data_IF_709595880021
#
_entry.id   IF_709595880021
#
_cell.length_a   1.000
_cell.length_b   1.000
_cell.length_c   1.000
_cell.angle_alpha   90.00
_cell.angle_beta   90.00
_cell.angle_gamma   90.00
#
_symmetry.space_group_name_H-M   'P 1'
#
loop_
_entity.id
_entity.type
_entity.pdbx_description
1 polymer ?
#
# COMPACT_ATOMS: atom_id res chain seq x y z
N UNK A 1 0.95 -8.81 1.44
CA UNK A 1 0.27 -9.90 0.88
C UNK A 1 0.60 -11.03 1.50
N UNK A 2 -1.40 -11.70 2.02
CA UNK A 2 -1.38 -12.52 2.77
C UNK A 2 -0.79 -13.79 2.18
N UNK A 3 -0.07 -15.06 3.20
CA UNK A 3 0.56 -16.02 3.26
C UNK A 3 -0.31 -16.88 1.46
N UNK A 4 -1.83 -16.14 1.39
CA UNK A 4 -2.68 -17.25 0.31
C UNK A 4 -2.70 -15.89 -1.04
N UNK A 5 -1.95 -14.84 -1.57
CA UNK A 5 -2.24 -14.19 -2.14
C UNK A 5 -2.97 -13.20 -2.64
N UNK A 6 -4.07 -13.54 -1.50
CA UNK A 6 -5.70 -12.69 -1.75
C UNK A 6 -6.08 -11.97 -1.18
N UNK A 7 -4.78 -11.38 0.02
CA UNK A 7 -4.56 -9.95 0.44
C UNK A 7 -3.64 -8.92 0.35
N UNK A 8 -3.93 -7.84 -0.26
CA UNK A 8 -2.97 -6.95 -0.33
C UNK A 8 -3.24 -5.49 1.27
N UNK A 9 -2.30 -5.58 1.79
CA UNK A 9 -2.20 -4.12 2.98
C UNK A 9 -1.00 -3.78 2.70
N UNK A 10 -1.15 -2.09 2.47
CA UNK A 10 -0.47 -1.70 2.53
C UNK A 10 -0.94 -0.12 3.21
N UNK A 11 0.72 -0.12 4.18
CA UNK A 11 0.33 1.47 4.93
C UNK A 11 1.11 2.63 4.42
N UNK A 12 0.62 3.70 4.02
CA UNK A 12 0.50 4.80 3.57
C UNK A 12 0.63 6.20 4.05
N UNK A 13 1.89 6.60 4.11
CA UNK A 13 2.35 7.89 5.19
C UNK A 13 2.63 8.78 3.94
N UNK A 14 1.66 9.94 3.67
CA UNK A 14 2.07 10.82 3.10
C UNK A 14 2.72 12.21 3.91
N UNK A 15 3.83 12.84 3.27
CA UNK A 15 4.30 14.04 4.57
C UNK A 15 4.87 14.77 3.57
N UNK A 16 4.56 16.33 3.61
CA UNK A 16 5.15 17.61 2.61
C UNK A 16 6.01 17.87 3.43
N UNK A 17 6.50 18.54 2.00
CA UNK A 17 7.95 19.91 2.59
C UNK A 17 8.31 20.39 3.75
N UNK A 18 6.89 20.53 4.56
CA UNK A 18 6.83 21.06 6.08
C UNK A 18 6.98 20.44 6.97
N UNK A 19 7.11 19.23 6.50
CA UNK A 19 6.90 18.14 7.76
C UNK A 19 5.28 17.67 7.88
N UNK A 20 4.44 18.19 7.34
CA UNK A 20 2.98 17.98 8.09
C UNK A 20 2.66 16.49 7.33
N UNK A 21 1.91 16.10 8.38
CA UNK A 21 1.35 14.53 7.78
C UNK A 21 -0.12 14.83 6.75
N UNK A 22 0.10 14.37 5.44
CA UNK A 22 -0.86 14.46 5.62
C UNK A 22 -2.29 13.28 5.43
N UNK A 23 -1.25 12.14 5.22
CA UNK A 23 -1.68 10.67 5.17
C UNK A 23 -0.95 10.08 6.42
N UNK A 24 -1.36 9.40 7.30
CA UNK A 24 -1.34 7.73 7.54
C UNK A 24 -2.23 6.62 8.23
N UNK A 25 -2.68 5.93 6.67
CA UNK A 25 -3.61 5.35 6.75
C UNK A 25 -2.69 3.91 6.28
N UNK A 26 -3.76 3.05 6.67
CA UNK A 26 -3.34 1.43 6.30
C UNK A 26 -4.88 1.36 5.09
N UNK A 27 -4.36 0.60 4.21
CA UNK A 27 -5.49 0.30 3.21
C UNK A 27 -5.52 -1.17 2.60
N UNK A 28 -6.05 -1.75 2.31
CA UNK A 28 -6.52 -2.87 1.94
C UNK A 28 -7.01 -3.48 1.24
N UNK A 29 -7.07 -4.74 0.37
CA UNK A 29 -7.73 -5.12 -0.46
C UNK A 29 -7.75 -6.70 -0.52
N UNK A 30 -9.12 -7.30 -1.14
CA UNK A 30 -8.99 -8.69 -1.58
C UNK A 30 -9.02 -9.13 -2.58
N UNK A 31 -8.52 -9.54 -3.00
CA UNK A 31 -8.15 -10.22 -4.63
C UNK A 31 -9.86 -11.05 -4.81
N UNK A 32 -10.77 -10.54 -4.51
CA UNK A 32 -11.97 -11.89 -4.71
C UNK A 32 -11.99 -12.65 -5.59
N UNK A 33 -12.43 -13.57 -6.16
CA UNK A 33 -12.40 -14.51 -7.72
C UNK A 33 -12.24 -13.27 -8.77
N UNK A 34 -12.57 -12.52 -8.94
CA UNK A 34 -12.81 -11.55 -10.25
C UNK A 34 -11.40 -11.07 -10.38
N UNK A 35 -10.25 -10.58 -9.25
CA UNK A 35 -8.89 -10.75 -9.92
C UNK A 35 -8.15 -12.08 -10.82
N UNK A 36 -8.28 -12.84 -10.63
CA UNK A 36 -8.30 -13.77 -11.57
C UNK A 36 -9.01 -14.83 -12.78
N UNK A 37 -10.36 -14.19 -12.84
CA UNK A 37 -11.50 -14.34 -13.84
C UNK A 37 -10.62 -13.77 -14.73
N UNK A 38 -9.73 -12.02 -14.75
CA UNK A 38 -9.24 -11.38 -15.82
C UNK A 38 -8.08 -11.62 -15.67
N UNK A 39 -7.01 -12.02 -16.12
CA UNK A 39 -5.97 -12.57 -16.27
C UNK A 39 -5.31 -10.40 -16.55
N UNK A 40 -5.96 -9.95 -17.39
CA UNK A 40 -5.47 -8.75 -17.72
C UNK A 40 -5.36 -7.55 -17.08
N UNK A 41 -6.44 -7.43 -15.72
CA UNK A 41 -6.19 -6.55 -14.86
C UNK A 41 -5.71 -6.92 -13.98
N UNK A 42 -5.10 -6.16 -13.00
CA UNK A 42 -4.62 -5.99 -11.35
C UNK A 42 -5.50 -6.05 -10.99
N UNK A 43 -5.72 -7.05 -9.92
CA UNK A 43 -6.51 -7.75 -8.60
C UNK A 43 -6.60 -6.79 -7.57
N UNK A 44 -5.50 -5.79 -7.45
CA UNK A 44 -5.26 -4.80 -6.44
C UNK A 44 -5.82 -2.96 -7.30
N UNK A 45 -5.72 -3.07 -8.36
CA UNK A 45 -6.00 -1.68 -9.16
C UNK A 45 -6.73 -0.82 -8.28
N UNK A 46 -7.86 -1.15 -7.86
CA UNK A 46 -8.92 -0.23 -6.95
C UNK A 46 -7.94 0.18 -5.53
N UNK A 47 -7.49 -0.93 -5.34
CA UNK A 47 -7.02 0.00 -4.06
C UNK A 47 -5.96 0.61 -3.78
N UNK A 48 -5.40 0.63 -5.08
CA UNK A 48 -4.31 1.76 -5.79
C UNK A 48 -4.59 3.12 -6.16
N UNK A 49 -6.07 2.81 -6.60
CA UNK A 49 -7.01 4.06 -7.41
C UNK A 49 -7.66 5.07 -5.93
N UNK A 50 -7.88 4.14 -5.20
CA UNK A 50 -8.37 4.62 -3.83
C UNK A 50 -7.20 5.73 -2.98
N UNK A 51 -5.95 4.69 -3.01
CA UNK A 51 -4.54 5.75 -2.58
C UNK A 51 -4.71 7.00 -3.29
N UNK A 52 -4.90 6.85 -4.86
CA UNK A 52 -4.02 8.21 -5.69
C UNK A 52 -5.74 8.89 -5.93
N UNK A 53 -6.84 8.68 -5.03
CA UNK A 53 -7.83 9.39 -4.98
C UNK A 53 -7.82 9.86 -3.30
N UNK A 54 -7.41 9.40 -2.90
CA UNK A 54 -7.19 10.24 -1.40
C UNK A 54 -5.99 11.27 -1.21
N UNK A 55 -4.78 10.93 -2.29
CA UNK A 55 -3.91 11.86 -2.12
C UNK A 55 -4.20 13.28 -2.73
N UNK A 56 -5.07 13.08 -3.90
CA UNK A 56 -5.08 13.90 -4.89
C UNK A 56 -6.80 14.60 -3.99
N UNK A 57 -7.36 14.62 -3.54
CA UNK A 57 -8.32 14.76 -2.58
C UNK A 57 -7.46 15.55 -1.93
N UNK A 58 -6.19 15.40 -0.99
CA UNK A 58 -5.85 16.21 -0.30
C UNK A 58 -5.40 17.47 -0.89
N UNK A 59 -4.46 16.84 -1.92
CA UNK A 59 -4.06 18.16 -2.70
C UNK A 59 -4.73 19.19 -3.49
N UNK A 60 -5.82 18.54 -3.37
CA UNK A 60 -7.48 19.53 -4.06
C UNK A 60 -7.38 20.89 -3.01
N UNK A 61 -6.98 20.23 -1.47
CA UNK A 61 -8.01 21.16 -0.66
C UNK A 61 -6.58 22.67 -0.09
N UNK A 62 -5.51 22.06 -0.73
CA UNK A 62 -4.55 23.06 -0.22
C UNK A 62 -4.85 24.50 -1.27
N UNK A 63 -4.81 25.43 -0.44
CA UNK A 63 -5.02 26.98 -1.27
C UNK A 63 -3.49 27.19 -1.93
N UNK A 64 -3.68 27.97 -3.53
CA UNK A 64 -2.45 28.31 -3.97
C UNK A 64 -1.50 28.79 -3.32
N UNK A 65 -1.84 29.66 -1.76
CA UNK A 65 -0.89 30.14 -1.33
C UNK A 65 0.18 29.07 0.13
N UNK A 66 -0.69 28.00 0.21
CA UNK A 66 -0.31 26.78 0.93
C UNK A 66 1.02 25.69 -0.08
N UNK A 67 0.30 25.65 -1.05
CA UNK A 67 0.84 24.93 -2.62
C UNK A 67 2.19 25.65 -2.55
N UNK A 68 2.39 27.01 -2.70
CA UNK A 68 3.69 28.09 -2.97
C UNK A 68 3.92 27.55 -2.09
N UNK A 69 3.90 27.65 -0.91
CA UNK A 69 4.61 27.88 0.56
C UNK A 69 5.68 26.42 0.34
N UNK A 70 4.31 25.13 0.40
CA UNK A 70 5.10 23.99 0.16
C UNK A 70 6.29 23.74 -0.63
N UNK A 71 6.65 24.42 -2.31
CA UNK A 71 7.39 24.10 -3.28
C UNK A 71 8.69 24.97 -2.59
N UNK A 72 8.58 26.47 -2.07
CA UNK A 72 9.42 27.21 -1.73
C UNK A 72 10.37 26.55 -0.60
N UNK A 73 9.68 25.83 0.56
CA UNK A 73 10.42 24.94 1.59
C UNK A 73 11.28 23.73 0.62
N UNK A 74 10.53 22.98 0.06
CA UNK A 74 11.05 22.40 -0.24
C UNK A 74 12.68 22.42 -1.57
N UNK A 75 12.51 23.66 -2.00
CA UNK A 75 13.65 24.21 -2.07
C UNK A 75 14.88 24.59 -1.20
N UNK A 76 14.28 25.48 -0.18
CA UNK A 76 15.21 25.70 0.71
C UNK A 76 15.90 24.86 1.56
N UNK A 77 15.06 23.44 1.69
CA UNK A 77 15.77 22.07 2.27
C UNK A 77 16.54 21.53 1.62
N UNK A 78 16.71 21.54 0.29
CA UNK A 78 17.51 20.80 -1.01
C UNK A 78 18.42 21.62 -0.74
N UNK A 79 18.39 23.36 -0.71
CA UNK A 79 19.74 24.37 -0.43
C UNK A 79 20.53 23.83 0.84
N UNK A 80 19.61 23.53 1.20
CA UNK A 80 20.36 23.49 2.86
C UNK A 80 20.56 22.48 2.95
N UNK A 81 20.27 21.35 2.11
CA UNK A 81 21.27 19.83 2.22
C UNK A 81 21.77 19.99 1.29
N UNK A 82 22.54 20.58 0.52
CA UNK A 82 23.42 21.03 -0.58
C UNK A 82 24.41 21.38 0.28
N UNK A 83 24.00 23.03 1.10
CA UNK A 83 24.97 23.49 1.79
C UNK A 83 24.64 24.24 3.10
N UNK A 84 24.55 23.14 4.01
CA UNK A 84 24.09 23.56 5.30
C UNK A 84 24.61 24.72 5.71
N UNK A 85 25.80 25.49 5.88
CA UNK A 85 26.81 26.62 6.52
C UNK A 85 26.04 27.85 5.80
N UNK A 86 25.47 27.73 4.86
CA UNK A 86 24.98 28.66 3.83
C UNK A 86 23.38 28.81 4.03
N UNK A 87 22.91 27.88 4.15
CA UNK A 87 21.05 28.06 4.40
C UNK A 87 20.52 27.29 5.72
N UNK A 88 21.49 26.94 6.31
CA UNK A 88 20.87 26.72 7.92
C UNK A 88 19.61 27.75 8.75
N UNK A 89 19.94 28.76 8.49
CA UNK A 89 19.23 29.75 9.37
C UNK A 89 17.82 30.40 8.33
N UNK A 90 17.90 29.65 7.28
CA UNK A 90 16.46 29.77 6.19
C UNK A 90 15.00 29.32 6.54
N UNK A 91 15.25 27.90 7.25
CA UNK A 91 14.30 26.97 7.93
C UNK A 91 14.25 26.88 9.56
N UNK A 92 13.11 27.04 9.91
CA UNK A 92 12.78 26.87 11.70
C UNK A 92 11.74 26.30 11.57
N UNK A 93 11.99 25.08 12.78
CA UNK A 93 11.00 24.07 13.44
C UNK A 93 9.89 25.24 13.92
N UNK A 94 8.34 25.05 13.96
CA UNK A 94 7.97 25.49 15.07
C UNK A 94 7.65 24.33 15.97
N UNK A 95 6.81 24.87 17.13
CA UNK A 95 6.62 24.03 18.23
C UNK A 95 5.51 22.66 17.89
N UNK A 96 5.28 22.44 16.78
CA UNK A 96 4.99 20.93 16.10
C UNK A 96 5.61 20.63 15.02
N UNK A 97 6.86 20.99 15.08
CA UNK A 97 7.90 20.39 14.37
C UNK A 97 7.74 20.41 12.67
N UNK A 98 6.64 21.35 12.45
CA UNK A 98 6.25 22.23 11.37
C UNK A 98 7.39 23.15 10.56
N UNK A 99 7.91 22.72 9.67
CA UNK A 99 8.91 23.92 8.62
C UNK A 99 8.55 25.01 8.37
N UNK A 100 8.99 26.07 8.68
CA UNK A 100 8.85 27.50 8.24
C UNK A 100 9.16 28.24 7.56
N UNK A 101 9.15 29.04 6.45
CA UNK A 101 10.14 30.19 6.21
C UNK A 101 10.54 31.23 7.13
N UNK A 102 11.82 30.98 7.79
CA UNK A 102 12.07 32.05 8.19
C UNK A 102 12.87 33.73 7.65
N UNK A 103 13.80 33.49 6.50
CA UNK A 103 14.01 34.12 5.71
C UNK A 103 14.27 33.57 4.26
N UNK A 104 14.02 34.71 3.48
CA UNK A 104 14.21 34.52 2.06
C UNK A 104 15.21 34.50 1.45
N UNK A 105 15.76 34.01 0.48
CA UNK A 105 17.51 34.37 -0.15
C UNK A 105 16.90 35.32 -1.12
N UNK A 106 18.02 35.99 -0.96
CA UNK A 106 18.27 37.35 -2.40
C UNK A 106 17.75 36.88 -3.53
N UNK A 107 16.44 37.30 -4.40
CA UNK A 107 16.15 36.56 -5.53
C UNK A 107 17.17 36.63 -6.62
N UNK A 108 18.27 37.23 -6.74
CA UNK A 108 19.74 36.91 -7.47
C UNK A 108 20.72 35.91 -6.61
N UNK A 109 20.56 35.39 -5.74
CA UNK A 109 21.84 34.91 -4.78
C UNK A 109 22.04 33.63 -6.13
N UNK A 110 23.53 34.14 -5.91
CA UNK A 110 24.65 33.10 -7.28
C UNK A 110 24.50 31.79 -6.32
N UNK A 111 24.30 31.69 -5.33
CA UNK A 111 24.24 30.02 -4.89
C UNK A 111 22.22 29.32 -5.17
N UNK A 112 21.66 30.17 -4.90
CA UNK A 112 20.28 29.42 -5.15
C UNK A 112 20.35 29.29 -6.61
N UNK A 113 21.20 29.68 -7.80
CA UNK A 113 21.22 30.07 -8.89
C UNK A 113 21.76 28.32 -8.99
N UNK A 114 22.80 27.76 -8.46
CA UNK A 114 24.02 26.45 -8.32
C UNK A 114 22.90 25.47 -7.85
N UNK A 115 21.85 26.10 -7.06
CA UNK A 115 20.88 24.91 -6.42
C UNK A 115 19.65 24.67 -7.64
N UNK A 116 19.20 25.53 -8.14
CA UNK A 116 18.13 25.47 -8.90
C UNK A 116 18.61 24.72 -10.18
N UNK A 117 19.95 24.72 -10.51
CA UNK A 117 20.65 23.96 -11.51
C UNK A 117 21.07 22.39 -11.35
N UNK A 118 21.17 22.48 -10.04
CA UNK A 118 21.45 21.24 -9.46
C UNK A 118 20.04 20.25 -9.21
N UNK A 119 18.69 21.15 -8.77
CA UNK A 119 17.53 20.28 -8.87
C UNK A 119 17.23 19.87 -10.47
N UNK A 120 17.29 20.82 -11.17
CA UNK A 120 17.25 20.36 -12.81
C UNK A 120 17.73 19.50 -13.26
N UNK A 121 19.04 19.26 -12.92
CA UNK A 121 19.93 17.59 -13.03
C UNK A 121 19.55 16.92 -12.38
N UNK A 122 18.83 16.66 -11.41
CA UNK A 122 18.03 15.67 -10.85
C UNK A 122 16.56 15.32 -10.61
N UNK A 123 15.69 16.40 -11.59
CA UNK A 123 14.31 16.12 -12.38
C UNK A 123 14.93 15.46 -13.49
N UNK A 124 16.13 15.59 -14.32
CA UNK A 124 16.20 15.14 -15.78
C UNK A 124 16.67 13.46 -15.56
N UNK A 125 17.32 13.14 -14.04
CA UNK A 125 17.40 11.96 -13.58
C UNK A 125 16.44 10.83 -13.33
N UNK A 126 15.46 11.55 -12.50
CA UNK A 126 14.18 11.11 -12.15
C UNK A 126 13.43 11.05 -13.78
N UNK A 127 13.48 11.56 -14.40
CA UNK A 127 12.67 11.40 -15.68
C UNK A 127 13.29 10.60 -16.77
N UNK A 128 14.99 10.47 -16.18
CA UNK A 128 15.62 8.79 -17.30
C UNK A 128 14.93 7.69 -16.59
N UNK A 129 14.82 7.37 -14.99
CA UNK A 129 14.34 6.82 -14.54
C UNK A 129 12.87 6.21 -15.01
N UNK A 130 12.06 7.43 -14.93
CA UNK A 130 11.16 7.35 -15.02
C UNK A 130 11.09 6.52 -16.93
N UNK A 131 10.97 6.82 -17.49
CA UNK A 131 11.10 6.93 -18.72
C UNK A 131 11.81 4.67 -19.23
N UNK A 132 12.83 4.29 -18.67
CA UNK A 132 13.38 3.30 -18.52
C UNK A 132 12.61 2.40 -17.83
N UNK A 133 11.72 2.99 -17.04
CA UNK A 133 11.34 1.77 -16.30
C UNK A 133 9.43 1.77 -17.12
N UNK A 134 9.36 3.02 -17.63
CA UNK A 134 8.18 2.48 -18.53
C UNK A 134 8.08 1.80 -19.60
N UNK A 135 9.60 1.49 -20.11
CA UNK A 135 10.25 0.78 -21.27
C UNK A 135 10.07 -0.74 -20.72
N UNK A 136 10.61 -0.41 -19.51
CA UNK A 136 10.88 -2.16 -18.99
C UNK A 136 8.71 -2.46 -18.43
N UNK A 137 8.55 -1.90 -18.08
CA UNK A 137 7.10 -2.50 -17.62
C UNK A 137 6.59 -2.64 -19.09
N UNK A 138 6.51 -1.84 -20.01
CA UNK A 138 5.75 -2.53 -21.45
C UNK A 138 5.99 -3.82 -22.29
N UNK A 139 7.38 -3.85 -22.04
CA UNK A 139 7.98 -4.86 -22.63
C UNK A 139 7.92 -6.33 -22.03
N UNK A 140 7.82 -6.28 -20.60
CA UNK A 140 7.39 -7.10 -19.95
C UNK A 140 6.15 -7.36 -19.59
N UNK A 141 5.09 -6.75 -19.73
CA UNK A 141 4.11 -6.59 -19.65
C UNK A 141 3.21 -7.60 -20.83
N UNK A 142 3.51 -8.16 -21.94
CA UNK A 142 2.83 -9.04 -22.85
C UNK A 142 3.41 -10.55 -22.19
N UNK A 143 4.41 -10.60 -21.52
CA UNK A 143 5.23 -12.04 -20.97
C UNK A 143 4.52 -12.20 -19.40
N UNK A 144 4.42 -11.14 -18.86
CA UNK A 144 3.62 -11.29 -17.64
C UNK A 144 2.28 -11.88 -17.80
N UNK A 145 1.40 -11.15 -18.30
CA UNK A 145 0.25 -11.45 -18.73
C UNK A 145 -0.02 -13.38 -19.51
N UNK A 146 1.10 -13.11 -20.06
CA UNK A 146 0.94 -14.93 -20.89
C UNK A 146 1.44 -15.68 -19.73
N UNK A 147 2.06 -15.36 -18.49
CA UNK A 147 2.44 -16.47 -17.63
C UNK A 147 1.08 -16.14 -16.93
N UNK A 148 0.19 -15.23 -16.62
CA UNK A 148 -0.78 -15.24 -15.74
C UNK A 148 -1.75 -15.96 -16.64
N UNK A 149 -2.13 -15.68 -17.45
CA UNK A 149 -2.89 -16.69 -18.59
C UNK A 149 -2.63 -18.24 -18.39
N UNK A 150 -1.78 -18.40 -18.01
CA UNK A 150 -1.10 -19.81 -18.12
C UNK A 150 -1.33 -20.58 -16.77
N UNK A 151 -0.73 -20.11 -15.82
CA UNK A 151 -0.57 -20.35 -14.44
C UNK A 151 -2.62 -20.06 -13.29
N UNK A 152 -3.32 -19.22 -14.29
CA UNK A 152 -4.56 -18.66 -14.02
C UNK A 152 -5.43 -20.28 -13.59
N UNK A 153 -5.47 -20.85 -14.67
CA UNK A 153 -6.33 -22.37 -14.54
C UNK A 153 -5.86 -23.49 -13.31
N UNK A 154 -4.43 -23.14 -13.10
CA UNK A 154 -3.61 -23.92 -12.27
C UNK A 154 -4.50 -23.20 -10.77
N UNK A 155 -4.51 -21.71 -10.84
CA UNK A 155 -4.39 -21.40 -9.21
C UNK A 155 -5.85 -21.49 -8.99
N UNK A 156 -6.90 -21.24 -9.89
CA UNK A 156 -8.28 -21.85 -9.63
C UNK A 156 -7.76 -23.22 -8.82
N UNK A 157 -7.95 -24.37 -9.33
CA UNK A 157 -8.08 -25.71 -9.13
C UNK A 157 -7.28 -25.75 -8.08
N UNK A 158 -6.06 -25.21 -7.75
CA UNK A 158 -5.70 -25.00 -6.25
C UNK A 158 -6.63 -24.26 -5.04
N UNK A 159 -7.22 -23.78 -5.49
CA UNK A 159 -8.52 -23.26 -4.33
C UNK A 159 -9.00 -23.65 -4.49
N UNK A 160 -10.15 -24.49 -5.40
CA UNK A 160 -10.90 -25.41 -5.28
C UNK A 160 -10.47 -26.59 -4.66
N UNK A 161 -9.23 -26.93 -4.67
CA UNK A 161 -9.20 -28.19 -3.88
C UNK A 161 -8.62 -27.50 -1.92
N UNK A 162 -8.30 -26.24 -1.97
CA UNK A 162 -8.09 -25.73 -0.44
C UNK A 162 -9.49 -25.54 -0.21
N UNK A 163 -10.06 -24.93 -0.72
CA UNK A 163 -11.96 -25.18 -0.13
C UNK A 163 -12.41 -26.42 0.13
N UNK A 164 -12.07 -27.27 -0.84
CA UNK A 164 -12.79 -28.76 -0.62
C UNK A 164 -11.89 -29.38 0.85
N UNK A 165 -10.58 -29.45 0.96
CA UNK A 165 -9.90 -29.62 1.99
C UNK A 165 -10.40 -29.12 3.36
N UNK A 166 -10.29 -28.14 3.00
CA UNK A 166 -11.21 -27.40 4.50
C UNK A 166 -12.75 -27.57 4.75
N UNK A 167 -13.66 -28.17 3.66
CA UNK A 167 -14.85 -28.70 4.30
C UNK A 167 -14.78 -30.19 4.83
N UNK A 168 -13.87 -30.53 3.90
CA UNK A 168 -13.78 -31.74 4.49
C UNK A 168 -13.03 -32.00 5.94
N UNK A 169 -12.47 -31.35 6.44
CA UNK A 169 -11.89 -31.23 7.96
C UNK A 169 -13.36 -30.93 9.00
N UNK A 170 -13.78 -29.76 8.00
CA UNK A 170 -14.78 -29.43 9.13
C UNK A 170 -15.65 -30.71 9.45
N UNK A 171 -16.38 -30.81 8.07
CA UNK A 171 -17.36 -32.47 8.02
C UNK A 171 -16.40 -33.65 9.26
N UNK A 172 -15.30 -33.72 8.78
CA UNK A 172 -14.66 -34.42 9.64
C UNK A 172 -14.86 -34.19 11.48
N UNK A 173 -14.50 -33.39 11.36
CA UNK A 173 -14.53 -32.61 12.99
C UNK A 173 -15.77 -32.60 13.44
N UNK A 174 -16.94 -32.30 12.87
CA UNK A 174 -18.41 -32.24 12.75
C UNK A 174 -19.03 -33.86 13.19
N UNK A 175 -18.34 -34.89 12.66
CA UNK A 175 -18.58 -36.30 12.76
C UNK A 175 -18.01 -36.88 14.23
N UNK A 176 -16.75 -36.86 14.79
CA UNK A 176 -16.34 -36.84 16.25
C UNK A 176 -16.25 -36.12 16.83
N UNK A 177 -17.14 -35.05 16.79
CA UNK A 177 -17.95 -34.46 17.78
C UNK A 177 -19.15 -35.10 18.27
N UNK A 178 -19.96 -35.53 17.01
CA UNK A 178 -21.42 -36.50 17.24
C UNK A 178 -21.15 -37.65 17.27
N UNK A 179 -20.50 -37.78 16.84
CA UNK A 179 -19.91 -39.75 17.25
C UNK A 179 -19.64 -39.81 18.88
N UNK A 180 -18.84 -39.08 19.52
CA UNK A 180 -19.06 -38.75 21.13
C UNK A 180 -19.92 -38.61 21.85
N UNK A 181 -21.02 -37.30 21.42
CA UNK A 181 -22.14 -37.19 22.12
C UNK A 181 -23.19 -38.47 21.73
N UNK A 182 -23.26 -38.90 20.71
CA UNK A 182 -24.27 -40.27 20.37
C UNK A 182 -24.04 -41.19 21.37
N UNK A 183 -22.20 -41.69 21.74
CA UNK A 183 -21.88 -42.43 22.42
C UNK A 183 -22.55 -41.94 23.95
N UNK A 184 -22.42 -41.44 24.21
CA UNK A 184 -22.49 -40.63 25.54
C UNK A 184 -24.00 -40.41 25.76
N UNK A 185 -24.85 -40.27 25.13
CA UNK A 185 -26.37 -40.29 25.13
C UNK A 185 -26.55 -42.12 25.35
N UNK A 186 -26.33 -43.16 24.38
CA UNK A 186 -26.22 -44.08 24.42
C UNK A 186 -26.07 -44.82 25.92
N UNK A 187 -24.98 -44.88 26.71
CA UNK A 187 -24.42 -44.96 27.95
C UNK A 187 -25.65 -44.63 29.10
N UNK A 188 -26.40 -43.10 28.90
CA UNK A 188 -26.80 -42.84 30.00
C UNK A 188 -28.78 -43.46 30.00
N UNK A 189 -28.87 -43.68 28.67
CA UNK A 189 -30.02 -44.79 28.39
C UNK A 189 -29.89 -46.27 28.79
N UNK A 190 -28.97 -46.58 28.87
CA UNK A 190 -28.48 -48.18 29.43
C UNK A 190 -28.43 -47.68 30.94
N UNK A 191 -28.29 -46.57 31.81
CA UNK A 191 -27.69 -46.71 33.22
C UNK A 191 -29.59 -46.82 33.45
N UNK A 192 -30.36 -45.94 33.37
CA UNK A 192 -31.84 -45.52 33.40
C UNK A 192 -32.72 -46.80 33.50
N UNK A 193 -31.98 -47.94 32.79
CA UNK A 193 -33.05 -49.31 32.61
C UNK A 193 -33.04 -50.02 33.55
N UNK A 194 -31.59 -50.29 34.42
CA UNK A 194 -31.00 -50.49 35.75
C UNK A 194 -31.55 -50.45 36.77
N UNK A 195 -32.51 -49.47 37.23
CA UNK A 195 -33.18 -49.19 38.87
C UNK A 195 -34.49 -49.42 38.74
N UNK A 196 -35.25 -49.87 37.89
CA UNK A 196 -36.80 -50.27 37.80
C UNK A 196 -37.05 -51.18 37.68
N UNK A 197 -36.74 -52.37 38.61
CA UNK A 197 -37.30 -54.00 38.55
C UNK A 197 -36.73 -54.31 40.21
#
# INVERSE_FOLDING_TARGET
LSSDGEMLRIKITAIDSKKNKWIERIFEDRATGLGYENPTEDPFQDLYNEIANELLAFKARLSSRESAAIKEIAKLRFARDLAPEKFDGYLVEDQNGSLRIEQLPASNDPMMIRVAQLEELDFLFIDTLDTHFNKFYRETQASYDEWRRTTFSEALRLRELQKEARRRIAAGALMIVGGIAAEGSSSAAAYTGAIGG
#
